data_IF_446134470138
#
_entry.id   IF_446134470138
#
_cell.length_a   1.000
_cell.length_b   1.000
_cell.length_c   1.000
_cell.angle_alpha   90.00
_cell.angle_beta   90.00
_cell.angle_gamma   90.00
#
_symmetry.space_group_name_H-M   'P 1'
#
loop_
_entity.id
_entity.type
_entity.pdbx_description
1 polymer ?
#
# COMPACT_ATOMS: atom_id res chain seq x y z
N UNK A 1 8.80 -12.48 13.09
CA UNK A 1 10.27 -11.86 13.11
C UNK A 1 9.36 -10.44 13.35
N UNK A 2 9.66 -9.39 14.39
CA UNK A 2 9.26 -8.27 14.96
C UNK A 2 7.80 -8.39 14.63
N UNK A 3 7.08 -8.73 16.06
CA UNK A 3 5.79 -8.03 16.10
C UNK A 3 6.25 -6.58 16.48
N UNK A 4 5.39 -5.57 15.57
CA UNK A 4 5.30 -4.61 16.32
C UNK A 4 5.31 -4.01 17.40
N UNK A 5 6.33 -3.71 18.07
CA UNK A 5 6.17 -3.18 19.73
C UNK A 5 4.73 -2.30 20.21
N UNK A 6 4.38 -2.78 20.94
CA UNK A 6 2.78 -1.82 21.10
C UNK A 6 3.29 -0.49 22.69
N UNK A 7 3.97 0.35 21.69
CA UNK A 7 4.13 1.63 22.56
C UNK A 7 2.81 2.37 23.23
N UNK A 8 3.06 2.26 24.44
CA UNK A 8 2.18 3.34 25.26
C UNK A 8 2.09 4.71 25.05
N UNK A 9 0.92 5.20 24.07
CA UNK A 9 0.83 6.34 24.02
C UNK A 9 0.98 6.53 22.40
N UNK A 10 1.04 5.67 21.50
CA UNK A 10 1.04 5.58 19.92
C UNK A 10 -0.60 5.93 19.62
N UNK A 11 -0.82 6.69 18.93
CA UNK A 11 -2.46 7.01 18.19
C UNK A 11 -2.61 5.99 17.73
N UNK A 12 -1.66 5.24 16.90
CA UNK A 12 -2.10 3.88 15.84
C UNK A 12 -2.29 2.60 16.92
N UNK A 13 -3.35 1.70 16.28
CA UNK A 13 -3.05 0.36 16.54
C UNK A 13 -3.29 -0.53 15.35
N UNK A 14 -2.19 -1.37 15.04
CA UNK A 14 -1.61 -1.76 13.96
C UNK A 14 -2.24 -3.57 14.21
N UNK A 15 -2.17 -4.20 12.71
CA UNK A 15 -2.24 -5.67 12.41
C UNK A 15 -1.82 -5.78 11.26
N UNK A 16 -0.42 -6.61 11.55
CA UNK A 16 0.52 -7.09 10.35
C UNK A 16 0.09 -8.65 10.27
N UNK A 17 -0.99 -8.94 9.30
CA UNK A 17 -1.02 -9.88 8.98
C UNK A 17 -0.10 -10.68 7.71
N UNK A 18 0.92 -10.91 8.15
CA UNK A 18 2.03 -11.55 7.12
C UNK A 18 1.64 -12.64 6.71
N UNK A 19 1.10 -13.61 6.80
CA UNK A 19 0.60 -14.79 6.32
C UNK A 19 -0.75 -14.41 4.86
N UNK A 20 -1.28 -13.15 5.31
CA UNK A 20 -2.52 -13.07 3.98
C UNK A 20 -2.12 -12.11 3.35
N UNK A 21 -0.87 -11.58 3.32
CA UNK A 21 -0.20 -10.41 3.01
C UNK A 21 -0.99 -9.13 2.87
N UNK A 22 -1.45 -8.89 3.95
CA UNK A 22 -2.32 -8.00 4.40
C UNK A 22 -1.93 -7.02 5.63
N UNK A 23 -1.88 -5.81 5.61
CA UNK A 23 -1.99 -5.14 6.98
C UNK A 23 -2.79 -3.88 7.35
N UNK A 24 -3.32 -4.00 8.14
CA UNK A 24 -4.61 -2.92 8.46
C UNK A 24 -4.22 -1.84 10.05
N UNK A 25 -4.62 -1.18 9.62
CA UNK A 25 -4.11 0.28 10.98
C UNK A 25 -5.76 1.16 11.38
N UNK A 26 -5.60 1.37 12.56
CA UNK A 26 -6.74 1.60 13.56
C UNK A 26 -6.15 2.79 14.19
N UNK A 27 -7.37 4.05 14.54
CA UNK A 27 -7.11 5.25 15.50
C UNK A 27 -7.15 4.65 16.15
N UNK A 28 -6.12 4.49 17.21
CA UNK A 28 -6.08 4.02 18.75
C UNK A 28 -7.76 4.11 19.15
N UNK A 29 -7.58 6.03 19.22
CA UNK A 29 -8.81 6.68 20.29
C UNK A 29 -10.38 6.10 19.92
N UNK A 30 -10.36 5.91 18.48
CA UNK A 30 -11.86 5.46 18.10
C UNK A 30 -11.98 4.27 17.51
N UNK A 31 -11.21 3.18 17.43
CA UNK A 31 -10.78 2.15 16.85
C UNK A 31 -11.52 1.65 15.33
N UNK A 32 -11.75 2.96 14.48
CA UNK A 32 -11.92 2.94 13.50
C UNK A 32 -10.41 2.46 12.24
N UNK A 33 -10.78 1.47 11.57
CA UNK A 33 -9.63 1.15 10.29
C UNK A 33 -9.76 2.74 9.34
N UNK A 34 -8.45 2.69 9.45
CA UNK A 34 -8.09 4.11 8.40
C UNK A 34 -7.14 3.73 7.36
N UNK A 35 -6.07 2.58 7.54
CA UNK A 35 -5.22 2.15 6.30
C UNK A 35 -5.41 1.15 6.33
N UNK A 36 -5.39 0.40 5.21
CA UNK A 36 -5.34 -0.81 4.34
C UNK A 36 -4.29 -1.05 3.79
N UNK A 37 -3.19 -1.86 3.52
CA UNK A 37 -2.37 -2.21 3.02
C UNK A 37 -2.46 -3.58 2.13
N UNK A 38 -2.72 -4.45 0.80
CA UNK A 38 -2.67 -5.39 0.31
C UNK A 38 -1.22 -5.41 -0.23
N UNK A 39 -0.18 -6.46 -0.05
CA UNK A 39 1.31 -6.64 -0.55
C UNK A 39 0.74 -7.82 -1.84
N UNK A 40 1.13 -7.30 -2.82
CA UNK A 40 1.02 -8.54 -3.56
C UNK A 40 2.59 -9.36 -4.21
N UNK A 41 3.43 -8.45 -3.71
CA UNK A 41 4.58 -9.01 -4.34
C UNK A 41 5.45 -8.59 -2.70
N UNK A 42 6.41 -9.51 -2.64
CA UNK A 42 7.84 -9.24 -1.30
C UNK A 42 8.84 -9.36 -1.77
N UNK A 43 9.96 -7.98 -2.17
CA UNK A 43 11.34 -8.93 -2.56
C UNK A 43 12.20 -9.61 -1.56
N UNK A 44 11.90 -9.27 -0.24
CA UNK A 44 12.83 -10.04 0.74
C UNK A 44 12.00 -11.57 0.84
N UNK A 45 10.95 -12.03 0.38
CA UNK A 45 10.12 -13.39 0.69
C UNK A 45 9.41 -13.33 -1.30
N UNK A 46 9.91 -13.66 -2.39
CA UNK A 46 9.96 -13.38 -3.64
C UNK A 46 9.05 -15.15 -4.19
N UNK A 47 8.74 -16.09 -2.97
CA UNK A 47 7.94 -17.24 -3.06
C UNK A 47 6.41 -16.73 -2.37
N UNK A 48 6.54 -15.70 -1.52
CA UNK A 48 5.04 -15.15 -1.06
C UNK A 48 4.71 -14.48 -2.06
N UNK A 49 3.36 -15.03 -2.52
CA UNK A 49 2.00 -14.45 -3.30
C UNK A 49 0.87 -14.00 -2.05
N UNK A 50 0.41 -12.81 -3.08
CA UNK A 50 -0.99 -12.91 -2.05
C UNK A 50 -1.87 -13.51 -2.38
N UNK A 51 -2.12 -14.37 -1.15
CA UNK A 51 -3.00 -15.94 -1.52
C UNK A 51 -4.55 -15.83 -1.26
N UNK A 52 -4.91 -14.73 -2.06
CA UNK A 52 -6.71 -14.19 -1.68
C UNK A 52 -6.49 -13.89 -3.27
N UNK A 53 -8.23 -14.50 -3.51
CA UNK A 53 -8.69 -13.61 -4.94
C UNK A 53 -8.48 -12.11 -4.34
N UNK A 54 -8.14 -11.25 -5.49
CA UNK A 54 -7.59 -10.00 -5.25
C UNK A 54 -9.51 -9.06 -5.70
N UNK A 55 -9.66 -8.03 -5.14
CA UNK A 55 -11.24 -7.02 -5.63
C UNK A 55 -11.12 -6.60 -6.82
N UNK A 56 -12.05 -6.91 -7.66
CA UNK A 56 -12.31 -6.14 -8.65
C UNK A 56 -11.84 -4.78 -8.84
N UNK A 57 -10.85 -3.67 -9.36
CA UNK A 57 -10.95 -4.28 -10.39
C UNK A 57 -9.25 -5.03 -10.74
N UNK A 58 -8.45 -5.41 -9.65
CA UNK A 58 -7.10 -5.75 -9.46
C UNK A 58 -7.15 -7.30 -9.80
N UNK A 59 -5.68 -7.40 -10.43
CA UNK A 59 -5.35 -8.46 -10.68
C UNK A 59 -4.08 -8.88 -10.42
N UNK A 60 -3.68 -9.79 -10.09
CA UNK A 60 -2.51 -10.50 -9.24
C UNK A 60 -0.55 -9.57 -10.14
N UNK A 61 -0.88 -9.83 -11.46
CA UNK A 61 0.68 -8.97 -11.97
C UNK A 61 -0.55 -7.82 -12.34
N UNK A 62 0.05 -6.57 -12.03
CA UNK A 62 -0.28 -4.85 -12.43
C UNK A 62 1.11 -4.76 -12.91
N UNK A 63 1.42 -3.72 -13.80
CA UNK A 63 2.42 -3.49 -14.23
C UNK A 63 1.82 -1.59 -14.27
N UNK A 64 2.77 -0.69 -14.15
CA UNK A 64 2.17 0.86 -14.25
C UNK A 64 1.65 1.23 -15.26
N UNK A 65 1.76 0.66 -16.69
CA UNK A 65 0.79 0.80 -17.91
C UNK A 65 -1.04 0.61 -17.61
N UNK A 66 -0.75 -0.08 -16.91
CA UNK A 66 -2.07 -1.34 -16.30
C UNK A 66 -2.60 -0.20 -15.42
N UNK A 67 -1.98 0.31 -14.43
CA UNK A 67 -2.65 0.62 -13.54
C UNK A 67 -2.84 2.14 -14.07
N UNK A 68 -2.02 2.86 -15.19
CA UNK A 68 -2.54 4.21 -15.50
C UNK A 68 -3.83 3.84 -16.80
N UNK A 69 -3.67 2.99 -17.55
CA UNK A 69 -5.13 2.82 -18.48
C UNK A 69 -6.13 2.66 -17.33
N UNK A 70 -6.30 1.65 -15.98
CA UNK A 70 -7.21 1.44 -15.24
C UNK A 70 -7.48 2.46 -14.42
N UNK A 71 -7.04 3.68 -13.84
CA UNK A 71 -6.93 4.10 -12.79
C UNK A 71 -6.65 5.89 -13.56
N UNK A 72 -6.40 6.35 -14.54
CA UNK A 72 -5.67 7.23 -14.97
C UNK A 72 -4.32 7.60 -14.66
N UNK A 73 -4.22 9.26 -14.88
CA UNK A 73 -2.87 9.38 -14.62
C UNK A 73 -3.00 9.79 -12.57
N UNK A 74 -1.79 9.34 -11.90
CA UNK A 74 -1.68 9.71 -10.77
C UNK A 74 -1.40 10.99 -10.55
N UNK A 75 -2.54 11.67 -9.35
CA UNK A 75 -1.80 12.69 -8.15
C UNK A 75 -0.49 12.87 -8.19
N UNK A 76 0.07 12.48 -7.88
CA UNK A 76 1.80 12.31 -7.47
C UNK A 76 2.25 10.80 -7.56
N UNK A 77 3.76 11.42 -8.09
CA UNK A 77 4.67 10.58 -8.56
C UNK A 77 5.68 10.47 -7.73
N UNK A 78 6.47 9.43 -6.31
CA UNK A 78 7.74 10.01 -6.32
C UNK A 78 8.48 8.40 -6.92
N UNK A 79 9.80 9.26 -7.86
CA UNK A 79 10.62 8.50 -8.84
C UNK A 79 10.97 7.18 -8.02
N UNK A 80 11.73 5.96 -8.57
CA UNK A 80 12.84 5.31 -7.75
C UNK A 80 14.10 6.08 -7.56
N UNK A 81 14.55 6.17 -6.53
CA UNK A 81 15.53 6.61 -6.34
C UNK A 81 16.89 5.65 -5.33
N UNK A 82 17.82 5.98 -5.29
CA UNK A 82 18.99 5.21 -4.42
C UNK A 82 19.80 6.33 -3.71
N UNK A 83 19.60 5.93 -2.37
CA UNK A 83 20.28 6.35 -1.32
C UNK A 83 21.20 5.75 -0.73
N UNK A 84 22.10 5.99 -0.38
CA UNK A 84 23.24 5.30 0.68
C UNK A 84 23.51 3.74 0.12
N UNK A 85 23.37 3.27 -1.12
CA UNK A 85 22.99 2.08 -1.39
C UNK A 85 21.57 1.28 -1.84
N UNK A 86 20.78 1.93 -0.67
CA UNK A 86 19.33 1.20 -0.45
C UNK A 86 18.74 2.01 -1.73
N UNK A 87 17.87 0.96 -2.84
CA UNK A 87 16.97 1.15 -3.56
C UNK A 87 15.82 1.34 -3.13
N UNK A 88 14.71 2.35 -3.63
CA UNK A 88 13.88 2.92 -3.08
C UNK A 88 12.68 2.51 -4.60
N UNK A 89 11.74 2.04 -4.62
CA UNK A 89 10.72 1.55 -5.56
C UNK A 89 10.53 3.36 -6.05
N UNK A 90 9.16 3.07 -7.04
CA UNK A 90 8.44 4.05 -7.58
C UNK A 90 7.28 3.81 -6.54
N UNK A 91 6.70 5.30 -6.20
CA UNK A 91 5.32 5.31 -5.47
C UNK A 91 4.31 6.18 -6.51
N UNK A 92 3.00 6.08 -6.16
CA UNK A 92 2.05 6.52 -7.28
C UNK A 92 1.23 7.01 -6.34
N UNK A 93 0.60 7.98 -6.18
CA UNK A 93 -0.71 8.81 -5.35
C UNK A 93 -1.78 8.79 -6.24
N UNK A 94 -2.83 8.29 -6.12
CA UNK A 94 -4.16 8.32 -6.92
C UNK A 94 -5.45 8.82 -6.15
N UNK A 95 -6.35 9.62 -6.29
CA UNK A 95 -7.45 9.66 -5.91
C UNK A 95 -8.25 8.84 -6.46
N UNK A 96 -9.22 8.45 -5.07
CA UNK A 96 -10.53 7.37 -5.55
C UNK A 96 -11.51 8.25 -5.43
N UNK A 97 -12.07 8.50 -6.18
CA UNK A 97 -13.33 9.19 -6.33
C UNK A 97 -14.96 7.96 -5.95
N UNK A 98 -16.12 8.54 -5.63
CA UNK A 98 -16.82 7.70 -5.54
C UNK A 98 -17.27 7.12 -3.87
N UNK A 99 -16.85 7.53 -3.48
CA UNK A 99 -16.70 7.61 -1.90
C UNK A 99 -17.28 8.40 -0.85
N UNK A 100 -17.76 8.02 0.20
CA UNK A 100 -18.77 9.25 1.44
C UNK A 100 -17.48 9.53 1.96
N UNK A 101 -16.31 9.77 1.93
CA UNK A 101 -15.33 10.12 2.14
C UNK A 101 -14.10 10.10 1.46
N UNK A 102 -13.12 11.02 1.59
CA UNK A 102 -11.94 11.24 0.46
C UNK A 102 -11.06 10.72 0.40
N UNK A 103 -10.33 9.41 -0.71
CA UNK A 103 -9.59 8.00 -0.40
C UNK A 103 -8.66 8.80 -1.22
N UNK A 104 -7.72 7.82 -0.72
CA UNK A 104 -6.22 8.13 -1.36
C UNK A 104 -5.84 6.62 -1.32
N UNK A 105 -4.95 6.02 -2.53
CA UNK A 105 -4.67 5.16 -2.99
C UNK A 105 -3.41 5.18 -3.27
N UNK A 106 -2.37 4.58 -2.77
CA UNK A 106 -0.92 4.11 -3.15
C UNK A 106 -0.61 3.46 -4.08
N UNK A 107 0.44 3.04 -4.98
CA UNK A 107 0.86 2.25 -5.57
C UNK A 107 2.35 1.83 -4.85
N UNK A 108 2.91 0.79 -4.38
CA UNK A 108 4.65 0.84 -4.32
C UNK A 108 4.69 -0.03 -5.77
N UNK A 109 5.89 0.06 -6.19
CA UNK A 109 6.34 -0.72 -7.44
C UNK A 109 7.87 -1.54 -7.10
N UNK A 110 7.89 -2.68 -7.26
CA UNK A 110 9.22 -3.18 -7.55
C UNK A 110 9.56 -2.58 -8.31
N UNK A 111 11.17 -2.77 -8.56
CA UNK A 111 12.58 -2.61 -9.30
C UNK A 111 12.10 -2.72 -10.76
N UNK A 112 11.25 -3.65 -11.16
CA UNK A 112 10.44 -4.25 -12.77
C UNK A 112 9.59 -3.66 -13.14
N UNK A 113 9.12 -2.67 -11.73
CA UNK A 113 7.64 -1.63 -12.63
C UNK A 113 6.45 -2.54 -12.36
N UNK A 114 6.57 -2.93 -11.46
CA UNK A 114 5.43 -4.02 -11.30
C UNK A 114 4.69 -4.01 -9.39
N UNK A 115 3.33 -3.72 -9.61
CA UNK A 115 2.82 -3.57 -8.05
C UNK A 115 3.23 -4.68 -7.01
N UNK A 116 3.90 -3.74 -6.43
CA UNK A 116 4.58 -4.53 -4.95
C UNK A 116 3.25 -4.57 -4.14
N UNK A 117 2.72 -3.15 -3.88
CA UNK A 117 1.78 -3.32 -2.81
C UNK A 117 0.75 -1.91 -3.21
N UNK A 118 -0.47 -2.21 -2.14
CA UNK A 118 -1.72 -0.97 -2.85
C UNK A 118 -2.19 -0.71 -1.51
N UNK A 119 -1.89 0.56 -0.89
CA UNK A 119 -2.72 1.20 0.26
C UNK A 119 -3.45 1.84 0.16
N UNK A 120 -4.72 1.83 0.69
CA UNK A 120 -5.84 2.27 0.75
C UNK A 120 -6.16 3.40 2.16
N UNK A 121 -5.89 4.60 2.16
CA UNK A 121 -6.31 5.66 3.32
C UNK A 121 -7.48 7.22 3.41
N UNK A 122 -7.81 7.31 4.13
CA UNK A 122 -8.36 9.02 3.56
C UNK A 122 -6.84 9.73 3.41
N UNK A 123 -7.49 10.71 2.41
CA UNK A 123 -6.64 11.54 1.90
C UNK A 123 -5.56 12.65 2.51
N UNK A 124 -6.18 12.69 3.94
CA UNK A 124 -5.68 13.47 5.15
C UNK A 124 -4.32 12.49 5.79
N UNK A 125 -4.76 11.11 6.19
CA UNK A 125 -3.93 10.33 6.53
C UNK A 125 -2.49 10.10 5.80
N UNK A 126 -2.95 10.10 4.40
CA UNK A 126 -1.64 10.00 3.17
C UNK A 126 -0.66 10.90 2.93
N UNK A 127 -0.04 10.99 4.12
CA UNK A 127 1.66 11.52 3.96
C UNK A 127 2.18 11.05 2.96
N UNK A 128 2.60 12.57 2.05
CA UNK A 128 3.72 12.37 0.95
C UNK A 128 4.91 13.20 1.07
#
# INVERSE_FOLDING_TARGET
GVSGGYIIGDPVLDLDMVKESVYLAFHRSSRKLFCVTLTLFDEDRPTQQFPNALPLPFKKEMSIDWMHEKFGIPEKTIPSKVIGGLQFGMKEKYKLDGFHIPLAMQIAYTEKNTVESITVMPTEEMKW
#
